data_IF_558299968958
#
_entry.id   IF_558299968958
#
_cell.length_a   1.000
_cell.length_b   1.000
_cell.length_c   1.000
_cell.angle_alpha   90.00
_cell.angle_beta   90.00
_cell.angle_gamma   90.00
#
_symmetry.space_group_name_H-M   'P 1'
#
loop_
_entity.id
_entity.type
_entity.pdbx_description
1 polymer ?
#
# COMPACT_ATOMS: atom_id res chain seq x y z
N UNK A 1 1.38 -9.16 -3.56
CA UNK A 1 1.85 -9.91 -3.85
C UNK A 1 2.51 -10.05 -5.51
N UNK A 2 3.33 -11.01 -6.02
CA UNK A 2 4.01 -11.23 -7.09
C UNK A 2 4.36 -12.55 -7.53
N UNK A 3 3.47 -12.84 -8.72
CA UNK A 3 4.26 -13.78 -9.86
C UNK A 3 5.32 -13.88 -10.87
N UNK A 4 6.74 -14.21 -9.82
CA UNK A 4 7.83 -13.65 -10.20
C UNK A 4 8.45 -15.22 -11.12
N UNK A 5 9.25 -15.24 -12.72
CA UNK A 5 9.86 -15.75 -12.88
C UNK A 5 11.59 -15.35 -13.06
N UNK A 6 11.98 -15.58 -12.53
CA UNK A 6 13.42 -15.47 -12.60
C UNK A 6 14.46 -16.33 -13.75
N UNK A 7 13.50 -17.12 -14.75
CA UNK A 7 13.90 -17.93 -15.12
C UNK A 7 13.90 -17.13 -17.35
N UNK A 8 12.64 -16.60 -17.45
CA UNK A 8 12.37 -15.36 -18.31
C UNK A 8 12.65 -14.08 -18.30
N UNK A 9 12.69 -13.41 -16.59
CA UNK A 9 11.94 -12.16 -16.72
C UNK A 9 10.76 -12.07 -15.91
N UNK A 10 10.27 -12.49 -16.42
CA UNK A 10 8.51 -11.98 -16.64
C UNK A 10 8.18 -12.08 -15.43
N UNK A 11 7.49 -11.00 -14.78
CA UNK A 11 6.86 -11.14 -13.58
C UNK A 11 5.72 -10.48 -13.52
N UNK A 12 4.77 -10.22 -12.59
CA UNK A 12 2.92 -9.97 -12.68
C UNK A 12 2.92 -9.49 -11.14
N UNK A 13 3.21 -8.51 -10.88
CA UNK A 13 2.62 -7.66 -9.24
C UNK A 13 1.15 -7.34 -8.78
N UNK A 14 0.62 -8.06 -7.81
CA UNK A 14 -0.96 -7.93 -7.81
C UNK A 14 -1.51 -8.00 -6.26
N UNK A 15 -2.63 -7.10 -5.99
CA UNK A 15 -3.02 -7.64 -4.91
C UNK A 15 -3.59 -9.03 -4.38
N UNK A 16 -3.32 -9.28 -3.03
CA UNK A 16 -3.14 -10.76 -2.48
C UNK A 16 -5.03 -11.15 -2.35
N UNK A 17 -5.78 -9.44 -2.18
CA UNK A 17 -7.30 -10.01 -2.25
C UNK A 17 -7.77 -9.85 -3.20
N UNK A 18 -9.17 -10.18 -3.13
CA UNK A 18 -10.04 -10.38 -4.62
C UNK A 18 -10.62 -9.25 -4.54
N UNK A 19 -11.86 -9.48 -5.54
CA UNK A 19 -12.41 -7.83 -6.26
C UNK A 19 -13.57 -7.00 -4.88
N UNK A 20 -13.50 -7.91 -4.00
CA UNK A 20 -14.63 -7.22 -3.33
C UNK A 20 -15.50 -6.00 -3.50
N UNK A 21 -16.73 -7.06 -4.55
CA UNK A 21 -17.39 -6.18 -5.10
C UNK A 21 -18.20 -4.82 -4.05
N UNK A 22 -18.55 -5.54 -3.07
CA UNK A 22 -19.52 -4.31 -1.98
C UNK A 22 -18.71 -3.11 -1.75
N UNK A 23 -17.47 -3.03 -2.03
CA UNK A 23 -16.61 -1.72 -1.55
C UNK A 23 -16.31 -1.34 -3.27
N UNK A 24 -16.23 -1.33 -4.20
CA UNK A 24 -15.96 -1.48 -5.51
C UNK A 24 -17.31 0.38 -5.09
N UNK A 25 -16.27 1.34 -6.19
CA UNK A 25 -16.51 3.25 -6.07
C UNK A 25 -17.15 3.18 -4.71
N UNK A 26 -16.50 2.88 -3.77
CA UNK A 26 -17.00 3.69 -2.48
C UNK A 26 -15.50 3.89 -1.47
N UNK A 27 -14.18 4.01 -2.14
CA UNK A 27 -13.30 4.86 -1.81
C UNK A 27 -13.41 4.68 0.35
N UNK A 28 -12.97 2.80 0.32
CA UNK A 28 -12.97 2.91 1.44
C UNK A 28 -12.48 1.32 1.35
N UNK A 29 -12.03 0.70 0.56
CA UNK A 29 -10.87 -0.16 0.53
C UNK A 29 -9.82 0.04 0.87
N UNK A 30 -8.94 -1.18 1.99
CA UNK A 30 -7.39 -0.20 1.56
C UNK A 30 -6.80 -0.86 0.43
N UNK A 31 -6.15 0.28 -0.19
CA UNK A 31 -4.99 0.29 -1.31
C UNK A 31 -3.84 -0.47 -0.94
N UNK A 32 -3.35 -0.77 0.22
CA UNK A 32 -2.15 -1.33 0.70
C UNK A 32 -1.56 -2.42 0.40
N UNK A 33 -2.44 -3.53 0.09
CA UNK A 33 -2.17 -4.48 -0.72
C UNK A 33 -1.42 -4.61 -2.51
N UNK A 34 -2.06 -3.57 -2.86
CA UNK A 34 -1.74 -3.22 -4.26
C UNK A 34 -0.28 -2.20 -4.28
N UNK A 35 -0.21 -1.40 -3.20
CA UNK A 35 0.77 -0.60 -2.79
C UNK A 35 2.13 -1.57 -2.72
N UNK A 36 2.02 -2.19 -2.08
CA UNK A 36 3.48 -3.49 -1.71
C UNK A 36 3.49 -4.30 -2.31
N UNK A 37 2.39 -4.35 -3.26
CA UNK A 37 2.79 -5.07 -4.65
C UNK A 37 3.35 -4.33 -5.95
N UNK A 38 3.67 -2.74 -5.95
CA UNK A 38 4.14 -2.52 -6.69
C UNK A 38 5.28 -1.78 -5.86
N UNK A 39 5.47 -2.03 -4.22
CA UNK A 39 7.36 -1.83 -3.93
C UNK A 39 8.12 -3.18 -4.36
N UNK A 40 7.45 -4.25 -4.25
CA UNK A 40 7.64 -5.76 -4.71
C UNK A 40 8.53 -5.25 -6.32
N UNK A 41 7.92 -4.85 -6.89
CA UNK A 41 8.16 -4.09 -8.14
C UNK A 41 9.35 -3.51 -8.24
N UNK A 42 9.22 -2.43 -7.59
CA UNK A 42 10.47 -1.72 -7.88
C UNK A 42 11.51 -2.74 -7.04
N UNK A 43 11.10 -3.77 -5.95
CA UNK A 43 12.59 -3.85 -5.45
C UNK A 43 13.53 -5.25 -6.57
N UNK A 44 12.24 -5.91 -7.24
CA UNK A 44 12.28 -6.89 -8.18
C UNK A 44 13.33 -6.09 -9.48
N UNK A 45 12.72 -4.63 -10.04
CA UNK A 45 13.45 -3.83 -11.22
C UNK A 45 14.84 -3.23 -10.42
N UNK A 46 15.49 -3.53 -9.05
CA UNK A 46 16.25 -2.63 -8.61
C UNK A 46 16.69 -1.51 -8.02
N UNK A 47 15.34 -0.88 -7.82
CA UNK A 47 14.85 0.71 -7.60
C UNK A 47 14.67 0.80 -6.42
N UNK A 48 15.62 0.35 -5.57
CA UNK A 48 15.59 0.16 -4.35
C UNK A 48 14.98 1.07 -3.19
N UNK A 49 15.99 2.35 -3.90
CA UNK A 49 15.25 3.62 -2.84
C UNK A 49 14.11 3.84 -3.35
N UNK A 50 13.48 3.61 -4.11
CA UNK A 50 11.88 4.20 -4.20
C UNK A 50 11.01 2.79 -3.44
N UNK A 51 11.61 1.36 -3.75
CA UNK A 51 10.84 0.89 -2.80
C UNK A 51 10.93 1.32 -1.18
N UNK A 52 12.43 1.09 -0.96
CA UNK A 52 12.32 1.53 0.45
C UNK A 52 12.01 2.84 1.10
N UNK A 53 11.38 3.97 0.04
CA UNK A 53 10.58 5.38 0.63
C UNK A 53 9.02 4.93 0.65
N UNK A 54 8.53 3.75 0.04
CA UNK A 54 7.05 3.04 0.11
C UNK A 54 7.10 2.55 1.42
N UNK A 55 8.11 2.02 2.12
CA UNK A 55 8.03 1.10 3.58
C UNK A 55 8.04 2.05 4.28
N UNK A 56 8.94 2.80 4.26
CA UNK A 56 8.90 4.18 5.53
C UNK A 56 7.68 4.88 5.58
N UNK A 57 7.37 5.06 4.20
CA UNK A 57 5.44 6.03 4.03
C UNK A 57 4.73 4.76 4.76
N UNK A 58 4.42 3.53 4.13
CA UNK A 58 3.41 2.76 4.95
C UNK A 58 3.86 2.76 6.64
N UNK A 59 5.32 2.37 6.77
CA UNK A 59 5.26 2.49 8.06
C UNK A 59 5.06 3.86 9.26
N UNK A 60 5.28 4.84 8.66
CA UNK A 60 4.98 6.07 9.16
C UNK A 60 3.16 6.33 9.54
N UNK A 61 2.30 5.84 8.23
CA UNK A 61 1.24 6.21 8.16
C UNK A 61 0.30 5.50 9.39
N UNK A 62 0.76 4.26 9.23
CA UNK A 62 0.47 3.05 9.85
C UNK A 62 1.07 3.44 11.52
N UNK A 63 2.22 3.94 11.99
CA UNK A 63 2.38 4.76 13.10
C UNK A 63 1.50 5.73 13.72
N UNK A 64 1.32 6.60 12.91
CA UNK A 64 0.58 7.78 13.13
C UNK A 64 -0.90 7.78 13.31
N UNK A 65 -1.25 6.29 12.48
CA UNK A 65 -3.04 5.80 12.81
C UNK A 65 -3.85 6.88 11.82
N UNK A 66 -3.04 6.91 10.74
CA UNK A 66 -3.85 7.44 9.93
C UNK A 66 -3.77 6.21 8.60
N UNK A 67 -5.08 6.04 8.97
CA UNK A 67 -5.09 4.31 8.34
C UNK A 67 -6.71 4.38 7.78
N UNK A 68 -6.85 2.98 7.08
CA UNK A 68 -8.07 2.47 6.08
C UNK A 68 -8.98 2.02 7.42
N UNK A 69 -10.38 1.91 7.33
CA UNK A 69 -11.04 1.58 8.32
C UNK A 69 -10.81 -0.30 9.23
N UNK A 70 -10.58 -0.76 7.69
CA UNK A 70 -9.70 -2.35 8.41
C UNK A 70 -8.75 -2.00 9.48
N UNK A 71 -7.90 -1.53 9.38
CA UNK A 71 -6.75 -0.84 9.78
C UNK A 71 -7.30 0.04 10.83
N UNK A 72 -8.43 0.62 11.53
CA UNK A 72 -8.58 1.38 12.28
C UNK A 72 -9.17 0.71 12.93
N UNK A 73 -9.99 -0.15 12.61
CA UNK A 73 -10.96 -0.92 13.90
C UNK A 73 -10.13 -1.92 15.14
N UNK A 74 -10.73 -1.49 16.38
CA UNK A 74 -10.08 -2.01 17.08
C UNK A 74 -8.93 -0.89 17.74
N UNK A 75 -8.58 0.01 17.16
CA UNK A 75 -7.25 0.72 17.85
C UNK A 75 -7.88 1.86 18.26
N UNK A 76 -7.75 2.51 19.56
CA UNK A 76 -8.36 3.49 20.31
C UNK A 76 -8.31 5.15 19.52
N UNK A 77 -6.95 5.16 18.75
CA UNK A 77 -6.61 6.19 18.53
C UNK A 77 -6.46 6.29 17.16
N UNK A 78 -6.78 6.29 16.39
CA UNK A 78 -6.71 5.64 14.90
C UNK A 78 -7.63 7.14 13.87
N UNK A 79 -7.40 8.12 13.12
CA UNK A 79 -7.66 8.66 12.54
C UNK A 79 -8.23 7.65 11.05
N UNK A 80 -9.30 7.37 10.65
CA UNK A 80 -9.62 6.18 9.62
C UNK A 80 -9.96 6.89 8.22
N UNK A 81 -9.06 6.88 7.52
CA UNK A 81 -9.29 7.85 6.03
C UNK A 81 -9.76 6.65 4.95
N UNK A 82 -10.15 7.49 4.06
CA UNK A 82 -10.69 7.14 2.36
C UNK A 82 -8.90 6.50 2.21
N UNK A 83 -9.88 5.54 0.80
CA UNK A 83 -8.74 4.63 -0.45
C UNK A 83 -7.95 6.07 -0.86
N UNK A 84 -8.63 6.79 -1.09
CA UNK A 84 -8.15 8.29 -1.06
C UNK A 84 -7.15 8.96 -0.35
N UNK A 85 -7.44 9.03 0.63
CA UNK A 85 -6.93 10.20 1.55
C UNK A 85 -5.31 9.11 2.45
N UNK A 86 -5.58 7.58 2.29
CA UNK A 86 -4.73 6.73 2.37
C UNK A 86 -3.72 7.15 1.53
N UNK A 87 -3.94 6.87 0.45
CA UNK A 87 -3.08 7.14 -0.54
C UNK A 87 -1.96 8.53 -0.56
N UNK A 88 -2.70 9.76 -0.32
CA UNK A 88 -2.30 11.27 -0.26
C UNK A 88 -1.77 11.25 1.01
N UNK A 89 -1.77 10.56 2.16
CA UNK A 89 -1.21 10.37 3.02
C UNK A 89 0.36 9.84 3.05
N UNK A 90 0.23 8.62 2.23
CA UNK A 90 1.73 7.98 1.96
C UNK A 90 2.41 9.08 1.25
N UNK A 91 1.86 9.59 -0.05
CA UNK A 91 2.36 10.40 -0.58
C UNK A 91 3.18 11.91 0.06
N UNK A 92 2.66 11.81 0.99
CA UNK A 92 2.59 13.70 1.81
C UNK A 92 3.86 12.88 2.39
N UNK A 93 3.95 11.80 2.91
CA UNK A 93 5.19 10.89 4.23
C UNK A 93 6.52 11.10 3.23
N UNK A 94 6.06 10.37 1.82
CA UNK A 94 7.44 10.24 0.91
C UNK A 94 8.13 11.49 0.88
N UNK A 95 7.23 12.88 0.67
CA UNK A 95 7.95 14.00 0.40
C UNK A 95 8.60 14.49 1.45
N UNK A 96 8.26 14.49 2.56
CA UNK A 96 8.84 14.62 3.67
C UNK A 96 10.13 14.42 4.25
N UNK A 97 10.96 13.23 3.50
CA UNK A 97 11.97 12.85 3.59
C UNK A 97 13.51 13.07 2.55
#
# INVERSE_FOLDING_TARGET
GGNINYENGKSVFEATHGTAPKHAGQDKANPGSLILSGEMMFRYMGWNEASDLIIKAMEKSISEGNVTYDLARGRKNATTLSSSDFAASLVENIESF
#
